data_IF_880516462330
#
_entry.id   IF_880516462330
#
_cell.length_a   1.000
_cell.length_b   1.000
_cell.length_c   1.000
_cell.angle_alpha   90.00
_cell.angle_beta   90.00
_cell.angle_gamma   90.00
#
_symmetry.space_group_name_H-M   'P 1'
#
loop_
_entity.id
_entity.type
_entity.pdbx_description
1 polymer ?
#
# COMPACT_ATOMS: atom_id res chain seq x y z
N UNK A 1 -5.12 -13.72 14.48
CA UNK A 1 -4.08 -12.90 14.53
C UNK A 1 -2.66 -13.75 13.67
N UNK A 2 -2.10 -14.89 14.39
CA UNK A 2 -0.98 -14.69 13.39
C UNK A 2 -0.84 -15.69 11.57
N UNK A 3 -1.96 -15.60 11.19
CA UNK A 3 -2.52 -16.19 9.83
C UNK A 3 -2.68 -15.14 8.88
N UNK A 4 -2.95 -14.03 9.62
CA UNK A 4 -3.24 -12.56 8.69
C UNK A 4 -1.63 -11.88 8.52
N UNK A 5 -1.29 -11.67 9.45
CA UNK A 5 0.57 -11.54 9.46
C UNK A 5 0.97 -12.24 8.14
N UNK A 6 1.01 -13.10 8.23
CA UNK A 6 1.53 -14.68 7.86
C UNK A 6 1.56 -14.40 6.15
N UNK A 7 -0.05 -14.51 5.71
CA UNK A 7 -0.59 -13.72 4.79
C UNK A 7 -0.01 -12.09 4.15
N UNK A 8 -0.36 -10.89 5.32
CA UNK A 8 0.61 -10.23 4.95
C UNK A 8 1.99 -10.52 4.23
N UNK A 9 2.54 -10.91 4.89
CA UNK A 9 4.18 -11.16 4.56
C UNK A 9 4.66 -11.94 2.97
N UNK A 10 3.65 -12.71 3.23
CA UNK A 10 3.49 -13.38 1.75
C UNK A 10 3.62 -12.29 0.59
N UNK A 11 2.65 -11.38 0.66
CA UNK A 11 2.01 -10.54 -0.29
C UNK A 11 3.23 -9.95 -0.81
N UNK A 12 3.28 -9.99 -2.35
CA UNK A 12 4.39 -9.11 -3.54
C UNK A 12 4.50 -7.88 -3.23
N UNK A 13 5.92 -7.32 -2.66
CA UNK A 13 5.57 -6.04 -2.70
C UNK A 13 5.02 -5.00 -3.65
N UNK A 14 4.77 -5.32 -5.51
CA UNK A 14 4.46 -5.31 -6.67
C UNK A 14 2.48 -4.97 -6.18
N UNK A 15 2.02 -5.61 -5.69
CA UNK A 15 0.96 -5.75 -5.23
C UNK A 15 0.65 -4.65 -4.09
N UNK A 16 1.21 -4.61 -3.05
CA UNK A 16 1.18 -3.85 -2.40
C UNK A 16 1.29 -2.08 -2.73
N UNK A 17 2.04 -1.93 -3.85
CA UNK A 17 2.47 -0.76 -4.69
C UNK A 17 1.16 -0.57 -6.03
N UNK A 18 0.85 -1.36 -6.37
CA UNK A 18 -0.88 -1.77 -6.81
C UNK A 18 -1.51 -1.16 -6.47
N UNK A 19 -1.98 -1.35 -5.29
CA UNK A 19 -3.07 -1.09 -4.47
C UNK A 19 -3.08 -0.04 -4.05
N UNK A 20 -2.16 0.42 -3.57
CA UNK A 20 -1.77 2.17 -3.32
C UNK A 20 -1.77 3.14 -4.31
N UNK A 21 -1.88 2.78 -5.80
CA UNK A 21 -2.14 3.62 -6.74
C UNK A 21 -3.60 3.22 -7.12
N UNK A 22 -4.05 1.95 -6.75
CA UNK A 22 -5.40 1.71 -6.95
C UNK A 22 -6.31 2.74 -6.18
N UNK A 23 -6.20 2.60 -4.42
CA UNK A 23 -6.61 3.50 -4.01
C UNK A 23 -6.05 4.97 -4.01
N UNK A 24 -4.90 5.64 -4.57
CA UNK A 24 -4.77 6.68 -4.93
C UNK A 24 -5.74 7.25 -5.97
N UNK A 25 -5.94 6.41 -6.58
CA UNK A 25 -6.63 6.59 -8.12
C UNK A 25 -8.37 6.91 -7.39
N UNK A 26 -9.30 6.20 -6.79
CA UNK A 26 -10.25 6.25 -6.19
C UNK A 26 -10.49 7.27 -5.18
N UNK A 27 -9.31 7.94 -4.40
CA UNK A 27 -9.25 8.83 -3.92
C UNK A 27 -9.24 10.31 -4.13
N UNK A 28 -8.31 10.56 -5.65
CA UNK A 28 -9.04 11.38 -6.49
C UNK A 28 -10.50 11.60 -7.51
N UNK A 29 -11.00 10.33 -7.10
CA UNK A 29 -12.39 10.20 -7.96
C UNK A 29 -13.68 10.56 -6.83
N UNK A 30 -13.39 10.41 -5.45
CA UNK A 30 -14.51 10.98 -4.51
C UNK A 30 -14.17 12.10 -3.96
N UNK A 31 -12.33 12.70 -4.20
CA UNK A 31 -12.14 13.96 -3.79
C UNK A 31 -13.25 15.10 -3.90
N UNK A 32 -13.95 15.39 -5.39
CA UNK A 32 -14.95 16.18 -5.53
C UNK A 32 -16.39 16.08 -5.03
N UNK A 33 -16.46 15.48 -4.10
CA UNK A 33 -17.62 15.15 -3.23
C UNK A 33 -17.12 14.88 -1.93
N UNK A 34 -16.42 14.53 -1.53
CA UNK A 34 -15.83 14.10 -0.45
C UNK A 34 -14.51 14.03 0.22
N UNK A 35 -13.61 15.37 0.46
CA UNK A 35 -12.31 16.16 0.22
C UNK A 35 -11.83 15.24 1.59
N UNK A 36 -12.64 15.07 2.94
CA UNK A 36 -11.69 14.66 3.98
C UNK A 36 -11.73 12.71 3.94
N UNK A 37 -12.52 12.32 3.50
CA UNK A 37 -12.81 11.05 2.66
C UNK A 37 -11.42 10.80 1.87
N UNK A 38 -11.46 11.51 1.01
CA UNK A 38 -10.35 11.53 -0.62
C UNK A 38 -8.42 11.09 0.60
N UNK A 39 -8.98 12.75 1.68
CA UNK A 39 -7.28 12.96 2.04
C UNK A 39 -7.50 11.53 3.11
N UNK A 40 -8.22 10.78 3.87
CA UNK A 40 -7.89 9.72 4.50
C UNK A 40 -7.73 8.72 3.78
N UNK A 41 -8.51 8.74 2.91
CA UNK A 41 -7.84 7.55 1.31
C UNK A 41 -6.49 7.63 1.16
N UNK A 42 -6.18 8.69 0.38
CA UNK A 42 -4.81 8.98 -0.06
C UNK A 42 -3.70 8.72 1.15
N UNK A 43 -3.80 9.31 2.26
CA UNK A 43 -3.14 8.86 3.75
C UNK A 43 -3.30 6.70 3.88
N UNK A 44 -4.44 5.88 3.75
CA UNK A 44 -4.14 5.31 3.50
C UNK A 44 -3.33 4.22 2.47
N UNK A 45 -3.50 4.83 1.13
CA UNK A 45 -2.68 4.48 0.01
C UNK A 45 -1.46 4.84 0.44
N UNK A 46 -0.90 6.29 0.94
CA UNK A 46 0.64 6.57 1.18
C UNK A 46 1.04 5.09 2.12
N UNK A 47 0.63 4.80 3.01
CA UNK A 47 0.78 3.30 4.00
C UNK A 47 1.32 2.14 3.00
N UNK A 48 0.52 1.89 2.29
CA UNK A 48 0.75 0.67 1.29
C UNK A 48 1.81 0.92 0.49
N UNK A 49 1.85 2.62 -0.19
CA UNK A 49 3.07 2.72 -0.82
C UNK A 49 4.64 2.37 -0.35
N UNK A 50 4.55 2.60 1.04
CA UNK A 50 5.84 2.95 1.93
C UNK A 50 6.12 1.35 1.98
N UNK A 51 4.77 0.89 2.65
CA UNK A 51 5.21 -0.72 2.85
C UNK A 51 5.43 -1.95 1.78
N UNK A 52 4.93 -1.15 0.59
CA UNK A 52 5.79 -1.70 -1.01
C UNK A 52 7.28 -1.47 -1.33
N UNK A 53 7.08 -0.15 -0.96
CA UNK A 53 8.68 0.47 -1.11
C UNK A 53 10.11 -0.21 -0.22
N UNK A 54 9.43 -0.50 0.85
CA UNK A 54 10.04 -1.00 2.17
C UNK A 54 10.54 -2.51 1.53
N UNK A 55 9.88 -3.48 1.22
CA UNK A 55 9.55 -4.67 1.17
C UNK A 55 10.10 -5.06 -0.20
N UNK A 56 10.13 -4.05 -1.34
CA UNK A 56 10.65 -3.65 -2.48
C UNK A 56 12.89 -3.82 -2.03
N UNK A 57 13.06 -2.63 -0.88
CA UNK A 57 13.94 -2.54 -1.01
C UNK A 57 14.68 -3.52 0.31
N UNK A 58 13.92 -4.16 0.79
CA UNK A 58 14.26 -5.66 1.68
C UNK A 58 14.36 -6.91 0.92
N UNK A 59 13.79 -6.90 0.08
CA UNK A 59 13.51 -7.94 -1.17
C UNK A 59 14.61 -8.35 -2.34
N UNK A 60 14.83 -6.99 -2.34
CA UNK A 60 15.57 -6.77 -3.96
C UNK A 60 16.82 -6.45 -3.92
N UNK A 61 16.92 -5.10 -2.99
CA UNK A 61 18.17 -4.57 -2.43
C UNK A 61 19.19 -4.80 -1.07
N UNK A 62 18.33 -5.35 0.15
CA UNK A 62 18.79 -6.34 0.82
C UNK A 62 18.50 -7.94 0.52
N UNK A 63 19.35 -8.71 -0.05
CA UNK A 63 19.22 -9.58 -0.41
C UNK A 63 19.27 -10.62 1.03
N UNK A 64 18.59 -10.49 2.35
CA UNK A 64 18.82 -11.19 3.55
C UNK A 64 18.14 -12.56 3.46
N UNK A 65 18.57 -13.38 2.83
CA UNK A 65 18.04 -14.76 3.21
C UNK A 65 17.04 -15.15 4.07
#
# INVERSE_FOLDING_TARGET
MKKVIHWYRNVPFLILILLSFGIGLLSKLVEGHFTDIAMGMQLIAFFFLLSGLIRFFDRVLFKTK
#
